data_IF_324973309689
#
_entry.id   IF_324973309689
#
_cell.length_a   1.000
_cell.length_b   1.000
_cell.length_c   1.000
_cell.angle_alpha   90.00
_cell.angle_beta   90.00
_cell.angle_gamma   90.00
#
_symmetry.space_group_name_H-M   'P 1'
#
loop_
_entity.id
_entity.type
_entity.pdbx_description
1 polymer ?
#
# COMPACT_ATOMS: atom_id res chain seq x y z
N UNK A 1 5.16 3.81 -12.57
CA UNK A 1 5.05 5.10 -11.69
C UNK A 1 6.95 4.83 -11.39
N UNK A 2 7.47 3.39 -10.66
CA UNK A 2 8.64 3.42 -10.28
C UNK A 2 9.57 3.66 -11.73
N UNK A 3 9.05 3.23 -12.80
CA UNK A 3 10.41 3.19 -13.64
C UNK A 3 10.17 4.80 -14.16
N UNK A 4 9.69 6.02 -14.03
CA UNK A 4 9.38 7.19 -14.29
C UNK A 4 10.56 7.87 -13.49
N UNK A 5 10.24 7.26 -11.63
CA UNK A 5 10.83 8.04 -11.08
C UNK A 5 12.79 6.85 -10.78
N UNK A 6 12.88 5.90 -11.37
CA UNK A 6 14.04 5.36 -11.67
C UNK A 6 14.49 6.14 -13.22
N UNK A 7 13.98 6.83 -13.69
CA UNK A 7 14.86 7.48 -14.88
C UNK A 7 14.91 9.17 -14.93
N UNK A 8 14.01 9.26 -13.68
CA UNK A 8 14.05 11.20 -13.59
C UNK A 8 15.60 11.44 -13.53
N UNK A 9 15.32 12.30 -14.08
CA UNK A 9 16.61 13.47 -14.18
C UNK A 9 16.02 15.12 -13.78
N UNK A 10 14.80 14.72 -13.88
CA UNK A 10 14.65 16.61 -13.07
C UNK A 10 13.27 16.30 -11.83
N UNK A 11 12.94 17.33 -11.35
CA UNK A 11 11.82 17.07 -10.56
C UNK A 11 10.69 17.07 -11.20
N UNK A 12 10.14 18.00 -11.62
CA UNK A 12 8.81 17.44 -12.32
C UNK A 12 8.50 16.07 -12.51
N UNK A 13 8.93 15.21 -12.62
CA UNK A 13 8.98 13.49 -13.26
C UNK A 13 8.75 13.23 -11.81
N UNK A 14 9.35 13.62 -10.95
CA UNK A 14 9.20 12.90 -9.23
C UNK A 14 7.42 13.22 -8.94
N UNK A 15 6.61 14.54 -9.25
CA UNK A 15 5.64 14.63 -9.28
C UNK A 15 4.84 13.75 -9.79
N UNK A 16 4.76 14.19 -11.11
CA UNK A 16 4.35 13.46 -12.05
C UNK A 16 4.02 11.49 -11.69
N UNK A 17 5.31 11.08 -11.31
CA UNK A 17 5.37 9.94 -10.90
C UNK A 17 4.23 9.58 -9.67
N UNK A 18 4.49 10.91 -8.46
CA UNK A 18 3.91 10.39 -7.20
C UNK A 18 2.07 10.72 -7.82
N UNK A 19 1.85 11.63 -8.86
CA UNK A 19 0.45 11.54 -9.05
C UNK A 19 -0.13 10.00 -9.77
N UNK A 20 0.65 9.61 -10.42
CA UNK A 20 0.39 8.58 -11.00
C UNK A 20 -0.02 7.27 -10.15
N UNK A 21 1.36 7.21 -9.03
CA UNK A 21 1.18 6.68 -8.09
C UNK A 21 -0.43 6.56 -7.13
N UNK A 22 -0.80 7.89 -6.84
CA UNK A 22 -1.96 8.04 -6.04
C UNK A 22 -3.01 7.84 -6.67
N UNK A 23 -3.11 7.83 -8.03
CA UNK A 23 -4.62 7.56 -8.84
C UNK A 23 -4.33 5.82 -8.86
N UNK A 24 -3.05 5.14 -8.91
CA UNK A 24 -3.09 3.38 -8.92
C UNK A 24 -2.94 3.31 -7.58
N UNK A 25 -2.93 3.88 -6.49
CA UNK A 25 -2.80 3.41 -5.11
C UNK A 25 -3.99 2.62 -4.24
N UNK A 26 -4.82 2.24 -5.01
CA UNK A 26 -6.05 1.50 -4.39
C UNK A 26 -5.75 0.35 -3.92
N UNK A 27 -4.34 -0.21 -4.72
CA UNK A 27 -4.04 -1.92 -4.52
C UNK A 27 -4.74 -2.37 -3.44
N UNK A 28 -4.46 -2.14 -2.52
CA UNK A 28 -5.20 -2.98 -1.37
C UNK A 28 -5.79 -3.12 -1.21
N UNK A 29 -7.14 -2.00 -1.38
CA UNK A 29 -8.52 -2.50 -1.33
C UNK A 29 -9.07 -3.45 -2.93
N UNK A 30 -7.99 -3.57 -3.48
CA UNK A 30 -8.76 -4.08 -4.65
C UNK A 30 -8.47 -6.31 -4.50
N UNK A 31 -6.93 -5.97 -3.65
CA UNK A 31 -6.56 -7.12 -3.49
C UNK A 31 -7.54 -7.75 -2.41
N UNK A 32 -8.00 -7.09 -1.04
CA UNK A 32 -8.87 -7.35 -0.49
C UNK A 32 -10.32 -7.99 -0.93
N UNK A 33 -10.81 -7.02 -1.83
CA UNK A 33 -11.92 -7.73 -2.78
C UNK A 33 -11.85 -8.99 -3.09
N UNK A 34 -10.71 -9.36 -3.82
CA UNK A 34 -10.12 -10.27 -4.72
C UNK A 34 -10.73 -11.52 -3.32
N UNK A 35 -9.94 -11.16 -2.55
CA UNK A 35 -9.89 -12.73 -1.04
C UNK A 35 -11.48 -12.23 -0.63
N UNK A 36 -12.00 -11.15 -0.30
CA UNK A 36 -13.53 -11.48 -0.06
C UNK A 36 -14.25 -12.84 -1.10
N UNK A 37 -13.92 -11.96 -2.05
CA UNK A 37 -14.96 -12.72 -3.53
C UNK A 37 -14.41 -13.92 -4.02
N UNK A 38 -13.25 -14.22 -3.43
CA UNK A 38 -12.98 -15.61 -4.45
C UNK A 38 -12.45 -17.07 -3.14
N UNK A 39 -12.89 -16.53 -1.77
CA UNK A 39 -12.98 -17.40 -0.76
C UNK A 39 -13.74 -17.94 0.31
N UNK A 40 -14.12 -19.16 0.90
CA UNK A 40 -14.98 -19.82 1.24
C UNK A 40 -15.08 -18.74 2.46
N UNK A 41 -16.68 -18.45 3.63
CA UNK A 41 -16.22 -17.97 4.40
C UNK A 41 -15.44 -18.06 5.80
N UNK A 42 -15.32 -19.69 5.63
CA UNK A 42 -14.67 -20.35 6.73
C UNK A 42 -13.36 -20.26 7.20
N UNK A 43 -12.70 -20.04 5.64
CA UNK A 43 -11.10 -19.77 5.37
C UNK A 43 -10.68 -18.23 5.16
N UNK A 44 -11.81 -17.11 5.20
CA UNK A 44 -11.72 -16.16 4.86
C UNK A 44 -10.50 -14.94 5.63
N UNK A 45 -10.69 -15.39 7.29
CA UNK A 45 -10.00 -15.08 8.09
C UNK A 45 -8.26 -15.20 7.69
N UNK A 46 -8.04 -16.29 7.20
CA UNK A 46 -6.88 -16.95 7.40
C UNK A 46 -6.58 -16.28 6.32
N UNK A 47 -6.84 -16.25 5.48
CA UNK A 47 -6.66 -15.37 4.15
C UNK A 47 -6.06 -14.14 4.05
N UNK A 48 -7.26 -13.39 5.02
CA UNK A 48 -6.76 -11.86 5.29
C UNK A 48 -6.01 -11.53 6.13
N UNK A 49 -5.59 -12.67 7.47
CA UNK A 49 -4.45 -12.62 7.86
C UNK A 49 -3.32 -13.24 6.94
N UNK A 50 -3.21 -13.67 6.20
CA UNK A 50 -1.73 -13.70 5.33
C UNK A 50 -1.69 -12.53 4.12
N UNK A 51 -2.96 -11.96 4.13
CA UNK A 51 -2.48 -10.65 3.13
C UNK A 51 -1.95 -9.35 4.17
N UNK A 52 -2.21 -9.43 5.70
CA UNK A 52 -1.77 -8.82 6.34
C UNK A 52 -0.25 -8.94 6.75
N UNK A 53 -0.17 -10.29 6.74
CA UNK A 53 1.51 -10.96 7.03
C UNK A 53 2.44 -10.38 5.94
N UNK A 54 1.95 -10.31 4.60
CA UNK A 54 2.39 -9.79 3.17
C UNK A 54 2.80 -8.52 3.58
N UNK A 55 1.77 -7.80 3.59
CA UNK A 55 1.91 -6.05 4.01
C UNK A 55 3.15 -5.82 5.34
N UNK A 56 2.71 -6.66 6.50
CA UNK A 56 3.79 -6.63 7.14
C UNK A 56 5.27 -6.66 6.71
N UNK A 57 5.47 -7.65 6.29
CA UNK A 57 6.57 -8.37 5.45
C UNK A 57 7.15 -7.45 4.59
N UNK A 58 6.46 -6.95 3.70
CA UNK A 58 7.03 -5.43 2.57
C UNK A 58 7.06 -4.30 3.62
N UNK A 59 6.46 -4.02 4.26
CA UNK A 59 6.95 -3.23 5.51
C UNK A 59 8.15 -2.97 5.95
N UNK A 60 8.99 -4.25 6.40
CA UNK A 60 10.31 -4.18 6.60
C UNK A 60 10.93 -4.59 5.83
N UNK A 61 10.82 -5.48 4.62
CA UNK A 61 12.10 -5.49 3.64
C UNK A 61 12.08 -4.36 3.17
N UNK A 62 10.92 -3.32 2.83
CA UNK A 62 10.88 -2.63 1.90
C UNK A 62 12.63 -1.27 2.08
N UNK A 63 12.01 -1.03 3.15
CA UNK A 63 13.33 0.08 3.96
C UNK A 63 15.03 -0.83 3.88
N UNK A 64 14.89 -1.92 4.18
CA UNK A 64 15.82 -2.44 4.46
C UNK A 64 16.79 -2.91 2.81
N UNK A 65 16.22 -3.30 1.98
CA UNK A 65 16.43 -3.21 0.56
C UNK A 65 16.48 -1.66 -0.32
N UNK A 66 15.71 -0.77 0.15
CA UNK A 66 15.65 0.55 -0.53
C UNK A 66 16.63 1.41 0.39
N UNK A 67 17.17 1.34 1.40
CA UNK A 67 18.66 1.62 2.48
C UNK A 67 19.44 1.06 1.34
N UNK A 68 19.69 -0.74 1.84
CA UNK A 68 20.94 -1.04 1.14
C UNK A 68 21.38 -0.62 -0.62
N UNK A 69 20.32 -0.35 -1.38
CA UNK A 69 20.11 -0.04 -2.30
C UNK A 69 20.56 1.66 -2.94
N UNK A 70 19.79 2.18 -1.84
CA UNK A 70 20.00 3.88 -1.84
C UNK A 70 21.11 4.42 -1.82
N UNK A 71 22.16 3.50 -0.77
CA UNK A 71 23.71 3.98 -0.90
C UNK A 71 24.31 3.49 -2.07
N UNK A 72 24.33 3.11 -2.40
CA UNK A 72 24.76 2.56 -4.31
C UNK A 72 24.35 3.78 -4.75
N UNK A 73 22.95 3.85 -5.22
CA UNK A 73 22.11 5.33 -6.16
C UNK A 73 21.31 5.49 -5.69
N UNK A 74 20.80 6.80 -5.61
CA UNK A 74 19.10 7.17 -5.07
C UNK A 74 18.06 6.44 -6.16
N UNK A 75 18.74 6.12 -7.34
CA UNK A 75 18.03 5.61 -8.41
C UNK A 75 17.25 3.80 -8.27
N UNK A 76 18.90 3.58 -7.44
CA UNK A 76 18.13 2.32 -7.95
C UNK A 76 17.04 1.00 -6.55
N UNK A 77 16.50 1.87 -5.37
CA UNK A 77 15.62 1.35 -4.99
C UNK A 77 14.45 1.31 -5.63
N UNK A 78 14.16 2.55 -6.44
CA UNK A 78 12.92 2.53 -7.85
C UNK A 78 13.12 1.56 -8.96
N UNK A 79 14.64 1.40 -9.34
CA UNK A 79 14.65 0.22 -10.40
C UNK A 79 13.87 -1.21 -9.74
N UNK A 80 14.68 -1.45 -8.44
CA UNK A 80 14.11 -2.60 -7.62
C UNK A 80 12.89 -2.75 -7.62
N UNK A 81 12.30 -2.12 -7.22
CA UNK A 81 10.96 -1.74 -6.98
C UNK A 81 10.16 -1.95 -8.10
N UNK A 82 10.28 -1.15 -9.29
CA UNK A 82 9.42 -1.37 -11.08
C UNK A 82 9.85 -2.62 -11.44
N UNK A 83 11.17 -3.82 -11.05
CA UNK A 83 11.31 -5.18 -11.86
C UNK A 83 10.26 -6.16 -10.63
N UNK A 84 10.28 -5.91 -9.19
CA UNK A 84 9.29 -6.06 -8.17
C UNK A 84 7.80 -6.01 -8.96
N UNK A 85 7.37 -4.76 -9.27
CA UNK A 85 5.88 -4.58 -9.75
C UNK A 85 5.66 -5.16 -11.11
N UNK A 86 6.73 -5.51 -12.13
CA UNK A 86 6.53 -5.92 -13.59
C UNK A 86 6.75 -7.63 -13.13
N UNK A 87 6.93 -8.35 -12.31
CA UNK A 87 7.05 -9.85 -11.92
C UNK A 87 5.78 -10.29 -11.48
N UNK A 88 5.16 -9.38 -10.47
CA UNK A 88 4.02 -9.25 -9.94
C UNK A 88 3.23 -9.11 -10.61
N UNK A 89 2.57 -8.16 -11.55
CA UNK A 89 1.81 -8.09 -12.78
C UNK A 89 2.32 -9.13 -13.65
N UNK A 90 3.10 -9.64 -14.27
CA UNK A 90 3.41 -10.85 -14.87
C UNK A 90 2.47 -12.17 -14.23
N UNK A 91 2.67 -12.08 -13.26
CA UNK A 91 1.88 -13.42 -12.34
C UNK A 91 0.86 -13.50 -12.04
N UNK A 92 0.00 -12.07 -11.84
CA UNK A 92 -1.00 -11.65 -11.34
C UNK A 92 -1.63 -12.30 -13.35
N UNK A 93 -1.24 -11.61 -14.16
CA UNK A 93 -1.78 -11.69 -15.23
C UNK A 93 -1.61 -13.16 -15.61
N UNK A 94 -0.80 -13.61 -15.64
CA UNK A 94 -0.71 -14.99 -15.92
C UNK A 94 -1.41 -16.21 -15.48
N UNK A 95 -1.29 -15.91 -14.58
CA UNK A 95 -1.66 -16.67 -13.11
C UNK A 95 -3.47 -17.07 -12.68
N UNK A 96 -3.62 -15.35 -12.61
CA UNK A 96 -4.66 -15.31 -11.67
C UNK A 96 -5.78 -15.47 -13.11
N UNK A 97 -6.39 -16.41 -12.13
CA UNK A 97 -8.52 -16.54 -12.94
C UNK A 97 -9.19 -15.64 -12.48
N UNK A 98 -10.22 -14.87 -13.01
CA UNK A 98 -11.22 -14.14 -12.57
C UNK A 98 -12.13 -15.54 -12.19
N UNK A 99 -12.43 -15.48 -10.98
CA UNK A 99 -13.91 -16.31 -10.66
C UNK A 99 -14.57 -16.06 -11.21
N UNK A 100 -15.16 -16.71 -12.11
CA UNK A 100 -16.44 -16.70 -13.12
C UNK A 100 -17.52 -16.63 -12.27
N UNK A 101 -17.99 -15.71 -11.72
CA UNK A 101 -19.47 -15.14 -10.78
C UNK A 101 -20.56 -15.99 -11.52
N UNK A 102 -20.46 -17.16 -11.02
CA UNK A 102 -21.39 -18.10 -11.36
C UNK A 102 -22.68 -16.92 -10.76
N UNK A 103 -23.84 -16.67 -11.72
CA UNK A 103 -25.08 -15.95 -11.29
C UNK A 103 -25.66 -16.92 -10.62
N UNK A 104 -25.05 -16.65 -9.35
CA UNK A 104 -26.29 -16.90 -8.32
C UNK A 104 -27.35 -15.64 -8.46
N UNK A 105 -28.33 -16.25 -8.81
CA UNK A 105 -29.58 -15.83 -8.67
C UNK A 105 -29.74 -14.60 -7.18
N UNK A 106 -29.72 -13.56 -7.33
CA UNK A 106 -30.24 -13.44 -6.20
C UNK A 106 -31.35 -14.01 -5.17
N UNK A 107 -30.79 -14.57 -4.26
CA UNK A 107 -31.47 -15.05 -3.30
C UNK A 107 -32.01 -13.42 -2.83
N UNK A 108 -33.77 -13.92 -2.67
CA UNK A 108 -34.67 -12.76 -1.81
C UNK A 108 -33.65 -12.56 -0.64
N UNK A 109 -32.90 -11.76 -0.28
CA UNK A 109 -32.28 -11.06 0.99
C UNK A 109 -32.95 -10.32 0.94
N UNK A 110 -34.60 -10.65 1.97
CA UNK A 110 -34.97 -9.77 2.87
C UNK A 110 -34.20 -8.43 2.92
N UNK A 111 -34.40 -7.44 1.92
CA UNK A 111 -33.43 -6.07 1.93
C UNK A 111 -34.17 -5.71 3.52
N UNK A 112 -33.74 -5.82 4.66
CA UNK A 112 -34.00 -5.21 6.02
C UNK A 112 -33.16 -3.98 5.74
N UNK A 113 -33.32 -2.82 4.59
CA UNK A 113 -33.42 -1.41 4.86
C UNK A 113 -33.59 -1.10 6.09
N UNK A 114 -32.82 -1.11 7.15
CA UNK A 114 -32.38 -0.39 8.22
C UNK A 114 -32.63 1.20 7.91
N UNK A 115 -33.81 1.49 7.86
CA UNK A 115 -33.95 2.90 7.04
C UNK A 115 -33.20 3.76 7.97
N UNK A 116 -31.80 3.75 8.23
CA UNK A 116 -30.75 4.61 8.59
C UNK A 116 -30.27 5.46 7.17
N UNK A 117 -30.98 6.70 6.58
CA UNK A 117 -31.13 7.44 5.95
C UNK A 117 -29.00 7.62 5.53
N UNK A 118 -28.68 7.62 4.82
CA UNK A 118 -27.28 7.65 4.55
C UNK A 118 -26.87 9.62 4.99
N UNK A 119 -27.76 10.26 5.01
CA UNK A 119 -27.21 11.46 5.37
C UNK A 119 -27.45 11.68 7.13
N UNK A 120 -28.11 10.71 7.81
CA UNK A 120 -27.96 10.51 9.30
C UNK A 120 -26.55 10.25 9.54
N UNK A 121 -25.75 9.47 8.61
CA UNK A 121 -24.50 8.82 8.87
C UNK A 121 -23.50 9.19 8.67
N UNK A 122 -23.33 10.11 7.80
CA UNK A 122 -22.80 11.44 7.15
C UNK A 122 -22.18 12.21 8.01
N UNK A 123 -22.43 13.13 9.07
CA UNK A 123 -22.10 13.62 9.93
C UNK A 123 -21.02 13.05 10.86
N UNK A 124 -21.63 12.05 12.00
CA UNK A 124 -20.47 11.20 12.77
C UNK A 124 -19.34 10.39 11.49
N UNK A 125 -19.76 9.80 10.30
CA UNK A 125 -18.76 9.02 9.40
C UNK A 125 -17.58 10.17 9.04
N UNK A 126 -18.26 11.97 8.90
CA UNK A 126 -17.19 13.01 8.93
C UNK A 126 -16.42 12.68 9.22
N UNK A 127 -17.09 13.21 10.67
CA UNK A 127 -16.22 13.26 11.75
C UNK A 127 -15.01 11.85 11.99
N UNK A 128 -15.56 10.53 11.76
CA UNK A 128 -14.46 9.51 12.12
C UNK A 128 -13.70 9.51 10.72
N UNK A 129 -13.74 10.15 9.83
CA UNK A 129 -12.83 10.26 8.71
C UNK A 129 -11.82 11.19 8.84
N UNK A 130 -12.23 12.39 9.15
CA UNK A 130 -11.25 13.63 9.59
C UNK A 130 -10.49 13.37 10.60
N UNK A 131 -10.93 12.43 11.69
CA UNK A 131 -10.38 12.39 12.58
C UNK A 131 -9.00 11.12 11.96
N UNK A 132 -9.58 10.17 11.38
CA UNK A 132 -8.39 9.16 10.53
C UNK A 132 -7.48 9.72 9.82
N UNK A 133 -8.04 10.91 8.96
CA UNK A 133 -7.15 11.93 8.11
C UNK A 133 -6.55 12.65 9.23
N UNK A 134 -6.94 12.97 10.03
CA UNK A 134 -6.12 13.49 10.78
C UNK A 134 -4.92 12.81 11.63
N UNK A 135 -4.94 11.83 11.77
CA UNK A 135 -4.14 10.67 12.37
C UNK A 135 -2.96 10.26 11.56
N UNK A 136 -3.77 9.60 10.40
CA UNK A 136 -2.69 9.57 9.18
C UNK A 136 -2.12 10.35 8.53
N UNK A 137 -2.52 11.31 8.60
CA UNK A 137 -1.26 13.02 8.36
C UNK A 137 -0.16 12.80 8.90
N UNK A 138 -0.57 12.94 11.05
CA UNK A 138 0.23 12.67 11.43
C UNK A 138 1.21 12.16 11.58
N UNK A 139 1.09 10.63 11.52
CA UNK A 139 1.92 9.57 11.21
C UNK A 139 2.21 9.47 9.89
N UNK A 140 2.65 10.45 8.99
CA UNK A 140 3.12 9.97 7.65
C UNK A 140 4.41 11.61 7.99
N UNK A 141 4.20 12.17 9.23
CA UNK A 141 6.05 13.20 9.33
C UNK A 141 7.01 12.24 9.64
N UNK A 142 6.63 11.59 10.33
CA UNK A 142 8.41 10.54 10.85
C UNK A 142 8.78 9.93 9.66
N UNK A 143 7.96 9.65 8.26
CA UNK A 143 7.80 8.58 7.67
C UNK A 143 9.17 9.67 6.24
N UNK A 144 8.86 11.12 5.93
CA UNK A 144 9.46 11.94 5.65
C UNK A 144 10.36 12.61 6.39
N UNK A 145 10.71 12.96 7.65
CA UNK A 145 11.47 13.97 8.24
C UNK A 145 12.47 12.91 9.13
N UNK A 146 12.50 11.54 8.94
CA UNK A 146 13.68 10.46 9.81
C UNK A 146 14.61 10.00 9.11
N UNK A 147 14.39 10.33 7.86
CA UNK A 147 16.02 10.38 7.10
C UNK A 147 16.72 11.44 6.96
N UNK A 148 16.39 12.70 6.91
CA UNK A 148 16.67 13.96 7.16
C UNK A 148 17.70 14.43 7.99
N UNK A 149 16.59 14.22 9.86
CA UNK A 149 17.20 14.27 10.97
C UNK A 149 18.65 12.72 11.29
N UNK A 150 17.83 12.09 11.56
CA UNK A 150 19.01 10.59 11.25
C UNK A 150 20.40 11.02 10.20
N UNK A 151 20.42 11.53 9.26
CA UNK A 151 21.36 11.85 8.25
C UNK A 151 21.90 13.08 9.50
N UNK A 152 21.61 14.23 9.32
CA UNK A 152 22.08 15.62 10.50
C UNK A 152 22.52 14.89 11.82
N UNK A 153 21.88 14.67 12.59
CA UNK A 153 21.97 14.47 13.81
C UNK A 153 23.06 13.39 14.43
N UNK A 154 23.15 12.27 13.75
CA UNK A 154 24.15 11.35 13.53
C UNK A 154 25.13 10.64 12.42
N UNK A 155 24.76 11.47 11.47
CA UNK A 155 25.21 11.03 9.97
C UNK A 155 25.39 9.97 9.69
N UNK A 156 23.99 9.33 9.68
CA UNK A 156 24.02 7.79 9.14
C UNK A 156 23.45 7.69 7.67
N UNK A 157 24.13 6.62 7.45
CA UNK A 157 23.94 6.45 5.70
C UNK A 157 23.21 5.71 5.19
N UNK A 158 22.56 6.09 4.27
CA UNK A 158 21.07 4.88 3.23
C UNK A 158 20.82 3.90 4.20
N UNK A 159 21.74 2.98 4.59
CA UNK A 159 21.92 1.48 5.01
C UNK A 159 21.19 1.59 6.45
N UNK A 160 21.79 2.44 7.08
CA UNK A 160 21.29 2.59 8.48
C UNK A 160 20.13 3.35 8.77
N UNK A 161 19.77 4.43 8.38
CA UNK A 161 18.30 4.69 8.19
C UNK A 161 17.55 3.58 7.89
N UNK A 162 17.82 2.36 6.32
CA UNK A 162 16.97 1.12 6.08
C UNK A 162 16.30 0.31 7.21
N UNK A 163 18.15 0.00 7.75
CA UNK A 163 18.10 -0.91 8.73
C UNK A 163 16.98 -0.60 10.54
N UNK A 164 17.19 0.66 10.64
CA UNK A 164 16.54 1.75 11.63
C UNK A 164 14.77 1.62 11.18
N UNK A 165 14.95 1.63 10.43
CA UNK A 165 12.95 1.42 9.59
C UNK A 165 12.54 -0.05 9.42
N UNK A 166 13.78 -1.07 9.08
CA UNK A 166 13.04 -1.85 9.20
C UNK A 166 13.17 -2.82 10.68
N UNK A 167 13.43 -2.14 11.33
CA UNK A 167 14.04 -2.96 13.12
C UNK A 167 12.54 -2.64 13.78
N UNK A 168 11.97 -1.62 13.54
CA UNK A 168 10.59 -0.76 14.25
C UNK A 168 9.54 -1.41 13.95
N UNK A 169 9.98 -2.20 12.58
CA UNK A 169 8.59 -2.81 11.81
C UNK A 169 7.36 -2.01 10.60
N UNK A 170 8.28 -0.70 10.31
CA UNK A 170 8.47 0.62 9.77
C UNK A 170 8.04 1.49 11.05
#
# INVERSE_FOLDING_TARGET
DYTLLALSNVLWMLYLGRIISGITGATGAVAASVVADSTAVSERTAWFGRLGAAFGAGLIAGPAIGGLAGDISPHLPFVIAAILNACTFLMVFFIFKPAVQTEEKPAEQKQESAGISFITLLKPLALLLFVFFTAQLIGQIPATVWVLFTESRFAWDSAAVGFSLAGLGA
#
